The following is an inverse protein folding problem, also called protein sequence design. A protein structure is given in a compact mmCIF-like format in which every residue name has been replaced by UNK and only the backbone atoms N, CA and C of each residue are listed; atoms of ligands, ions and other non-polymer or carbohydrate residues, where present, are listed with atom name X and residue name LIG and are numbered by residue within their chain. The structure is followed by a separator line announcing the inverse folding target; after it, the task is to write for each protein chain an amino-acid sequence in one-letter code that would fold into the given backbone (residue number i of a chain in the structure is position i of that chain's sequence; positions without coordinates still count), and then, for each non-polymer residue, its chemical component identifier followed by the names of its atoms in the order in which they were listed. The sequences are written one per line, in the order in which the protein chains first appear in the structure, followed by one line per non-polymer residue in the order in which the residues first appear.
data_IF_206979775429
#
_entry.id   IF_206979775429
#
_cell.length_a   1.000
_cell.length_b   1.000
_cell.length_c   1.000
_cell.angle_alpha   90.00
_cell.angle_beta   90.00
_cell.angle_gamma   90.00
#
_symmetry.space_group_name_H-M   'P 1'
#
loop_
_entity.id
_entity.type
_entity.pdbx_description
1 polymer ?
#
# COMPACT_ATOMS: atom_id res chain seq x y z
N UNK A 1 7.45 -18.07 20.21
CA UNK A 1 8.77 -17.16 20.80
C UNK A 1 9.67 -18.20 21.25
N UNK A 2 9.54 -18.67 23.12
CA UNK A 2 9.43 -19.42 23.47
C UNK A 2 10.57 -20.47 23.36
N UNK A 3 10.53 -21.16 22.02
CA UNK A 3 11.28 -22.14 21.15
C UNK A 3 12.63 -21.79 20.52
N UNK A 4 12.34 -20.25 19.89
CA UNK A 4 13.47 -19.72 19.22
C UNK A 4 14.86 -19.44 20.66
N UNK A 5 13.82 -18.90 22.04
CA UNK A 5 14.55 -18.35 22.64
C UNK A 5 15.42 -18.98 23.04
N UNK A 6 14.93 -20.81 23.82
CA UNK A 6 15.63 -21.65 23.90
C UNK A 6 17.03 -22.24 23.15
N UNK A 7 16.95 -21.86 21.84
CA UNK A 7 17.94 -22.46 20.73
C UNK A 7 19.35 -21.19 20.68
N UNK A 8 18.98 -19.95 21.39
CA UNK A 8 19.40 -18.77 21.27
C UNK A 8 21.41 -19.31 21.83
N UNK A 9 21.84 -18.71 20.94
CA UNK A 9 23.47 -19.43 21.09
C UNK A 9 23.98 -20.81 20.50
N UNK A 10 22.50 -21.90 19.89
CA UNK A 10 22.89 -22.90 19.76
C UNK A 10 23.29 -23.25 18.09
N UNK A 11 23.84 -24.24 18.10
CA UNK A 11 24.28 -24.77 16.57
C UNK A 11 22.47 -25.45 16.42
N UNK A 12 21.97 -25.02 15.40
CA UNK A 12 21.32 -25.64 14.56
C UNK A 12 21.18 -26.56 13.00
N UNK A 13 20.39 -26.84 12.76
CA UNK A 13 20.25 -27.13 11.32
C UNK A 13 18.79 -27.11 10.85
N UNK A 14 18.48 -26.63 9.90
CA UNK A 14 17.23 -26.45 9.17
C UNK A 14 17.09 -27.40 8.11
N UNK A 15 16.15 -28.52 7.43
CA UNK A 15 16.37 -29.11 6.90
C UNK A 15 15.37 -28.86 5.94
N UNK A 16 15.46 -29.35 4.72
CA UNK A 16 14.44 -28.62 3.25
C UNK A 16 14.13 -27.39 3.71
N UNK A 17 15.01 -26.64 3.50
CA UNK A 17 14.51 -25.28 3.81
C UNK A 17 13.90 -24.69 2.64
N UNK A 18 12.92 -24.03 2.42
CA UNK A 18 12.12 -22.90 1.09
C UNK A 18 12.03 -21.63 1.99
N UNK A 19 12.57 -20.73 1.08
CA UNK A 19 12.42 -19.26 1.22
C UNK A 19 10.87 -18.67 0.92
N UNK A 20 10.64 -18.03 1.57
CA UNK A 20 9.13 -17.07 2.14
C UNK A 20 9.32 -15.66 1.99
N UNK A 21 10.59 -15.24 1.31
CA UNK A 21 10.95 -13.89 1.19
C UNK A 21 11.94 -13.73 -0.35
N UNK A 22 11.75 -13.06 -0.61
CA UNK A 22 13.13 -12.54 -1.05
C UNK A 22 14.67 -11.97 -0.21
N UNK A 23 15.68 -12.11 -1.19
CA UNK A 23 16.65 -11.37 -0.02
C UNK A 23 16.32 -10.08 -0.35
N UNK A 24 16.50 -8.90 1.45
CA UNK A 24 16.30 -7.91 1.26
C UNK A 24 16.78 -7.36 1.32
N UNK A 25 17.60 -5.83 1.47
CA UNK A 25 18.62 -4.81 1.28
C UNK A 25 19.21 -5.14 1.98
N UNK A 26 19.08 -5.49 3.28
CA UNK A 26 20.29 -6.29 4.98
C UNK A 26 21.05 -7.76 4.30
N UNK A 27 20.75 -8.07 3.02
CA UNK A 27 21.13 -9.30 2.44
C UNK A 27 20.54 -11.02 3.37
N UNK A 28 19.33 -10.16 4.61
CA UNK A 28 18.61 -11.42 4.83
C UNK A 28 17.55 -12.26 4.27
N UNK A 29 17.50 -13.22 4.14
CA UNK A 29 15.93 -13.92 3.99
C UNK A 29 15.02 -14.57 4.89
N UNK A 30 14.21 -14.61 4.47
CA UNK A 30 12.93 -15.54 5.22
C UNK A 30 12.74 -16.73 5.08
N UNK A 31 12.94 -18.08 5.80
CA UNK A 31 12.91 -19.33 5.09
C UNK A 31 11.64 -20.39 6.19
N UNK A 32 11.59 -21.05 5.80
CA UNK A 32 10.47 -22.44 6.49
C UNK A 32 11.31 -23.14 6.35
N UNK A 33 11.63 -24.24 7.39
CA UNK A 33 11.71 -25.78 7.48
C UNK A 33 11.08 -26.40 6.69
N UNK A 34 11.42 -27.74 6.37
CA UNK A 34 10.40 -28.91 6.15
C UNK A 34 9.92 -28.23 4.58
N UNK A 35 10.28 -27.82 3.72
CA UNK A 35 9.05 -27.25 2.57
C UNK A 35 7.77 -26.34 2.89
N UNK A 36 8.05 -26.15 4.15
CA UNK A 36 6.76 -25.23 4.72
C UNK A 36 5.91 -26.18 4.75
N UNK A 37 5.66 -27.87 5.18
CA UNK A 37 4.93 -28.38 6.11
C UNK A 37 4.27 -28.07 7.48
N UNK A 38 3.30 -28.02 7.66
CA UNK A 38 2.92 -27.56 8.47
C UNK A 38 2.86 -25.83 8.93
N UNK A 39 3.37 -25.17 8.06
CA UNK A 39 3.32 -23.78 7.94
C UNK A 39 2.00 -23.09 7.98
N UNK A 40 1.95 -21.37 7.77
CA UNK A 40 0.66 -20.83 7.80
C UNK A 40 0.18 -21.45 6.24
N UNK A 41 -0.69 -20.51 5.94
CA UNK A 41 -1.20 -20.01 4.10
C UNK A 41 0.42 -19.72 3.35
N UNK A 42 0.96 -20.47 2.58
CA UNK A 42 1.15 -20.24 1.00
C UNK A 42 -0.11 -19.52 0.47
N UNK A 43 0.81 -18.27 -0.91
CA UNK A 43 0.02 -17.73 -1.06
C UNK A 43 0.77 -18.68 -2.83
N UNK A 44 0.04 -18.63 -3.98
CA UNK A 44 0.62 -18.92 -5.25
C UNK A 44 2.25 -18.91 -5.58
N UNK A 45 2.78 -17.56 -5.10
CA UNK A 45 3.69 -17.69 -5.36
C UNK A 45 5.07 -18.14 -4.11
N UNK A 46 4.11 -18.21 -3.16
CA UNK A 46 5.48 -19.18 -1.89
C UNK A 46 5.65 -18.36 -0.95
N UNK A 47 5.21 -17.37 -0.87
CA UNK A 47 4.98 -16.64 0.54
C UNK A 47 4.06 -17.01 1.84
N UNK A 48 4.39 -16.39 2.81
CA UNK A 48 3.70 -16.99 3.98
C UNK A 48 2.76 -15.61 3.91
N UNK A 49 1.49 -15.86 4.12
CA UNK A 49 0.14 -14.84 4.40
C UNK A 49 -0.01 -14.43 5.73
N UNK A 50 0.25 -13.46 6.36
CA UNK A 50 -0.37 -13.24 7.52
C UNK A 50 -1.88 -13.05 7.81
N UNK A 51 -2.30 -13.91 8.88
CA UNK A 51 -3.53 -13.75 9.39
C UNK A 51 -3.77 -13.39 10.81
N UNK A 52 -5.08 -13.33 11.19
CA UNK A 52 -5.52 -12.67 12.56
C UNK A 52 -4.52 -13.75 13.75
N UNK A 53 -5.16 -14.75 13.05
CA UNK A 53 -5.47 -16.32 13.55
C UNK A 53 -3.58 -16.70 13.61
N UNK A 54 -2.99 -16.29 13.15
CA UNK A 54 -1.43 -17.03 12.48
C UNK A 54 -0.72 -16.22 12.52
N UNK A 55 0.36 -15.65 13.20
CA UNK A 55 1.25 -14.58 12.34
C UNK A 55 3.10 -15.13 11.72
N UNK A 56 2.80 -16.55 11.82
CA UNK A 56 3.42 -17.45 10.89
C UNK A 56 4.93 -17.55 11.98
N UNK A 57 5.28 -17.81 13.29
CA UNK A 57 5.89 -17.82 14.16
C UNK A 57 6.82 -18.73 13.99
N UNK A 58 6.97 -19.87 12.96
CA UNK A 58 7.18 -20.98 12.34
C UNK A 58 8.47 -20.46 11.60
N UNK A 59 8.66 -18.84 10.92
CA UNK A 59 9.59 -18.54 9.99
C UNK A 59 10.79 -18.25 10.68
N UNK A 60 11.86 -18.18 10.63
CA UNK A 60 13.36 -18.00 10.86
C UNK A 60 14.01 -17.15 9.73
N UNK A 61 14.56 -16.00 10.22
CA UNK A 61 15.39 -15.25 9.06
C UNK A 61 17.17 -16.19 9.07
N UNK A 62 17.57 -16.29 7.35
CA UNK A 62 18.91 -16.44 7.41
C UNK A 62 19.56 -14.94 7.64
N UNK A 63 21.10 -14.35 8.18
CA UNK A 63 21.35 -13.59 8.31
C UNK A 63 22.93 -13.43 7.37
N UNK A 64 23.57 -12.96 7.08
CA UNK A 64 24.92 -12.74 6.39
C UNK A 64 25.68 -12.11 7.25
N UNK A 65 25.89 -12.29 8.85
CA UNK A 65 27.09 -11.76 9.18
C UNK A 65 28.19 -12.91 9.78
N UNK A 66 27.86 -13.62 9.27
CA UNK A 66 29.40 -15.09 8.98
C UNK A 66 29.60 -15.20 7.70
N UNK A 67 28.69 -15.19 6.72
CA UNK A 67 28.46 -15.56 5.24
C UNK A 67 27.54 -14.54 4.48
N UNK A 68 28.31 -14.10 3.38
CA UNK A 68 27.58 -13.13 2.14
C UNK A 68 26.37 -14.30 1.91
N UNK A 69 25.38 -14.26 1.48
CA UNK A 69 24.37 -14.73 1.22
C UNK A 69 23.93 -14.73 -0.35
N UNK A 70 23.70 -15.74 -0.86
CA UNK A 70 23.36 -15.78 -2.38
C UNK A 70 22.11 -14.80 -2.88
N UNK A 71 22.07 -14.70 -3.97
CA UNK A 71 20.56 -14.25 -4.41
C UNK A 71 19.70 -15.16 -4.22
N UNK A 72 18.44 -14.36 -3.73
CA UNK A 72 17.04 -15.39 -3.06
C UNK A 72 15.89 -14.95 -3.33
N UNK A 73 15.11 -15.73 -4.25
CA UNK A 73 13.85 -15.41 -4.84
C UNK A 73 13.07 -15.85 -4.20
N UNK A 74 11.52 -15.34 -3.62
CA UNK A 74 10.35 -16.26 -3.20
C UNK A 74 10.46 -17.19 -3.79
N UNK A 75 10.32 -18.62 -2.58
CA UNK A 75 9.76 -19.85 -3.41
C UNK A 75 11.35 -20.87 -3.62
N UNK A 76 12.69 -20.05 -3.55
CA UNK A 76 13.48 -20.69 -3.21
C UNK A 76 13.85 -21.94 -2.66
N UNK A 77 14.21 -23.25 -3.13
CA UNK A 77 14.32 -24.49 -2.57
C UNK A 77 15.66 -24.46 -2.28
N UNK A 78 16.29 -24.93 -0.95
CA UNK A 78 17.59 -25.21 -1.00
C UNK A 78 18.23 -26.80 -0.99
N UNK A 79 19.20 -27.17 -1.29
CA UNK A 79 19.61 -28.79 -1.98
C UNK A 79 20.08 -29.12 -0.77
N UNK A 80 20.72 -28.56 0.30
CA UNK A 80 21.27 -29.09 1.40
C UNK A 80 20.50 -28.49 2.84
N UNK A 81 20.78 -29.32 3.91
CA UNK A 81 20.30 -28.47 4.97
C UNK A 81 21.42 -27.34 5.69
N UNK A 82 20.38 -26.48 5.92
CA UNK A 82 21.53 -25.10 6.19
C UNK A 82 21.39 -25.25 8.17
N UNK A 83 23.01 -25.20 8.08
CA UNK A 83 23.60 -25.40 9.53
C UNK A 83 24.15 -23.89 9.66
N UNK A 84 23.92 -23.24 11.31
CA UNK A 84 24.19 -22.43 11.56
C UNK A 84 23.86 -22.27 13.16
N UNK A 85 24.05 -20.82 13.47
CA UNK A 85 24.19 -20.68 15.01
C UNK A 85 22.69 -19.66 15.09
N UNK A 86 22.13 -20.17 16.39
CA UNK A 86 21.04 -18.99 16.65
C UNK A 86 21.27 -17.84 17.26
N UNK A 87 20.46 -16.64 16.59
CA UNK A 87 21.04 -15.78 17.44
C UNK A 87 19.79 -14.49 17.15
N UNK A 88 19.67 -13.31 18.10
CA UNK A 88 18.82 -12.75 18.40
C UNK A 88 18.86 -10.83 17.98
N UNK A 89 18.48 -10.73 17.11
CA UNK A 89 18.70 -8.98 16.71
C UNK A 89 17.44 -8.17 16.25
N UNK A 90 17.71 -7.30 16.20
CA UNK A 90 16.54 -6.17 15.65
C UNK A 90 15.17 -7.08 15.54
N UNK A 91 15.07 -7.33 16.94
CA UNK A 91 13.37 -8.23 17.30
C UNK A 91 12.93 -9.23 16.45
N UNK A 92 14.24 -10.45 16.18
CA UNK A 92 13.99 -11.28 15.53
C UNK A 92 15.06 -12.55 15.43
N UNK A 93 14.41 -13.38 15.62
CA UNK A 93 15.53 -14.59 15.42
C UNK A 93 16.30 -15.45 14.74
N UNK A 94 17.57 -15.42 14.38
CA UNK A 94 18.03 -15.32 13.08
C UNK A 94 18.97 -16.33 13.38
N UNK A 95 19.31 -17.74 12.21
CA UNK A 95 20.11 -18.40 12.21
C UNK A 95 21.36 -17.68 10.94
N UNK A 96 23.21 -17.69 11.82
CA UNK A 96 23.89 -17.52 11.13
C UNK A 96 24.48 -18.53 10.21
N UNK A 97 24.90 -18.37 9.15
CA UNK A 97 24.82 -19.93 8.33
C UNK A 97 26.24 -19.82 8.54
N UNK A 98 26.71 -21.45 8.79
CA UNK A 98 28.29 -21.34 8.74
C UNK A 98 28.50 -21.93 7.08
N UNK A 99 28.20 -22.30 6.24
CA UNK A 99 28.39 -21.96 4.83
C UNK A 99 27.48 -21.57 3.98
N UNK A 100 28.25 -21.12 2.93
CA UNK A 100 26.75 -20.72 1.97
C UNK A 100 25.86 -21.42 1.76
N UNK A 101 24.88 -21.08 1.24
CA UNK A 101 23.48 -22.05 1.47
C UNK A 101 23.54 -22.58 -0.06
N UNK A 102 23.43 -23.43 -0.41
CA UNK A 102 22.96 -24.13 -1.77
C UNK A 102 21.60 -24.27 -2.05
N UNK A 103 21.58 -23.64 -3.81
CA UNK A 103 19.82 -23.46 -4.00
C UNK A 103 19.98 -24.81 -5.01
N UNK A 104 18.53 -25.19 -5.28
CA UNK A 104 18.14 -26.40 -6.05
C UNK A 104 17.20 -25.61 -7.02
N UNK A 105 17.12 -24.74 -6.38
CA UNK A 105 15.99 -24.21 -7.48
C UNK A 105 15.28 -22.35 -7.26
N UNK A 106 15.58 -21.33 -8.02
CA UNK A 106 15.70 -19.81 -7.57
C UNK A 106 15.19 -19.44 -8.83
N UNK A 107 13.53 -19.08 -8.85
CA UNK A 107 13.20 -19.16 -10.28
C UNK A 107 12.78 -17.19 -9.43
N UNK A 108 13.20 -16.50 -10.44
CA UNK A 108 12.45 -15.13 -10.39
C UNK A 108 11.18 -14.92 -10.62
N UNK A 109 10.04 -14.44 -9.88
CA UNK A 109 8.75 -13.73 -9.71
C UNK A 109 8.61 -13.18 -10.87
N UNK A 110 7.08 -13.34 -11.86
CA UNK A 110 6.98 -12.85 -12.87
C UNK A 110 5.50 -12.26 -12.42
N UNK A 111 5.16 -10.72 -12.18
CA UNK A 111 4.29 -10.36 -12.16
C UNK A 111 2.87 -10.51 -13.32
N UNK A 112 1.76 -10.51 -12.91
CA UNK A 112 0.83 -10.52 -13.77
C UNK A 112 -0.01 -9.27 -13.59
N UNK A 113 -0.44 -8.38 -14.53
CA UNK A 113 -1.26 -7.09 -14.71
C UNK A 113 -2.30 -7.06 -14.26
N UNK A 114 -3.32 -6.13 -13.82
CA UNK A 114 -4.59 -6.11 -13.58
C UNK A 114 -5.36 -6.14 -14.67
N UNK A 115 -6.62 -6.45 -14.35
CA UNK A 115 -7.82 -6.58 -15.77
C UNK A 115 -7.59 -5.72 -16.48
N UNK A 116 -7.81 -4.43 -15.70
CA UNK A 116 -8.14 -3.44 -16.43
C UNK A 116 -9.35 -2.97 -16.98
N UNK A 117 -9.98 -1.80 -17.41
CA UNK A 117 -11.59 -1.77 -18.05
C UNK A 117 -11.43 -2.56 -19.51
N UNK A 118 -12.55 -2.80 -19.23
CA UNK A 118 -13.24 -3.86 -20.48
C UNK A 118 -13.94 -2.97 -21.18
N UNK A 119 -15.09 -2.34 -20.91
CA UNK A 119 -15.95 -1.58 -21.46
C UNK A 119 -16.22 0.28 -20.85
N UNK A 120 -16.85 0.58 -21.66
CA UNK A 120 -16.74 2.31 -21.43
C UNK A 120 -17.39 2.89 -19.80
N UNK A 121 -18.37 2.14 -19.75
CA UNK A 121 -18.75 2.05 -18.35
C UNK A 121 -18.30 1.96 -17.33
N UNK A 122 -17.16 1.14 -17.48
CA UNK A 122 -16.34 0.69 -16.34
C UNK A 122 -15.30 1.86 -15.48
N UNK A 123 -15.31 1.74 -14.46
CA UNK A 123 -14.39 2.89 -13.84
C UNK A 123 -13.56 1.93 -13.06
N UNK A 124 -12.01 2.18 -13.30
CA UNK A 124 -10.70 1.85 -12.59
C UNK A 124 -10.56 2.74 -11.86
N UNK A 125 -10.09 2.37 -10.17
CA UNK A 125 -9.78 2.94 -9.12
C UNK A 125 -8.62 1.96 -9.06
N UNK A 126 -7.67 3.22 -8.34
CA UNK A 126 -6.28 2.33 -7.99
C UNK A 126 -5.62 2.90 -6.56
N UNK A 127 -4.64 2.76 -6.13
CA UNK A 127 -3.77 3.15 -4.77
C UNK A 127 -2.57 1.97 -5.07
N UNK A 128 -1.20 3.24 -5.00
CA UNK A 128 0.18 2.97 -5.21
C UNK A 128 0.73 3.78 -4.11
N UNK A 129 1.35 3.33 -3.09
CA UNK A 129 2.51 3.84 -2.58
C UNK A 129 3.75 3.90 -3.04
N UNK A 130 4.33 5.00 -3.29
CA UNK A 130 5.93 5.20 -4.04
C UNK A 130 7.09 5.05 -3.21
N UNK A 131 6.89 4.97 -1.95
CA UNK A 131 8.08 4.71 -0.99
C UNK A 131 9.13 6.43 -1.29
N UNK A 132 8.50 7.27 -0.81
CA UNK A 132 9.10 8.19 -0.38
C UNK A 132 9.55 9.03 -2.28
N UNK A 133 8.79 9.20 -3.08
CA UNK A 133 9.04 9.28 -4.43
C UNK A 133 9.42 10.41 -4.73
N UNK A 134 10.39 11.08 -5.86
CA UNK A 134 10.73 11.85 -6.09
C UNK A 134 11.19 11.44 -7.98
N UNK A 135 10.74 12.05 -9.05
CA UNK A 135 10.68 11.91 -10.29
C UNK A 135 11.92 12.69 -10.79
N UNK A 136 12.36 13.92 -9.63
CA UNK A 136 13.38 14.55 -10.83
C UNK A 136 14.48 13.82 -10.30
N UNK A 137 14.59 13.67 -9.13
CA UNK A 137 15.86 12.84 -8.57
C UNK A 137 16.34 11.50 -9.01
N UNK A 138 14.94 10.79 -9.41
CA UNK A 138 15.38 9.15 -9.59
C UNK A 138 14.42 9.19 -10.87
N UNK A 139 15.03 9.72 -11.82
CA UNK A 139 14.52 9.46 -13.15
C UNK A 139 14.40 7.93 -13.75
N UNK A 140 15.07 7.23 -13.45
CA UNK A 140 14.86 6.00 -14.24
C UNK A 140 13.95 5.21 -13.14
N UNK A 141 13.75 5.38 -12.11
CA UNK A 141 12.61 4.81 -11.35
C UNK A 141 11.06 5.41 -11.27
N UNK A 142 11.07 6.75 -12.13
CA UNK A 142 9.85 7.25 -12.17
C UNK A 142 9.47 6.90 -13.44
N UNK A 143 10.35 6.22 -14.80
CA UNK A 143 10.17 5.93 -15.33
C UNK A 143 9.87 4.02 -15.52
N UNK A 144 10.26 3.69 -14.82
CA UNK A 144 9.51 2.34 -14.03
C UNK A 144 8.74 2.33 -13.64
N UNK A 145 8.05 3.33 -12.66
CA UNK A 145 6.57 3.40 -12.27
C UNK A 145 5.78 4.02 -13.00
N UNK A 146 6.24 4.76 -14.23
CA UNK A 146 5.41 5.16 -15.27
C UNK A 146 4.76 3.81 -16.34
N UNK A 147 5.80 2.99 -16.75
CA UNK A 147 5.70 1.95 -17.27
C UNK A 147 4.79 0.88 -16.58
N UNK A 148 4.91 0.43 -15.27
CA UNK A 148 3.73 -0.06 -14.42
C UNK A 148 2.52 0.31 -14.00
N UNK A 149 2.10 1.77 -14.27
CA UNK A 149 1.16 3.09 -14.33
C UNK A 149 0.41 2.00 -15.32
N UNK A 150 0.90 1.86 -16.58
CA UNK A 150 0.32 2.11 -17.99
C UNK A 150 0.24 0.30 -18.00
N UNK A 151 1.39 -0.36 -18.03
CA UNK A 151 1.25 -1.52 -18.76
C UNK A 151 0.50 -2.90 -17.41
N UNK A 152 1.06 -2.12 -16.45
CA UNK A 152 0.55 -3.46 -15.44
C UNK A 152 -0.60 -3.24 -14.75
N UNK A 153 -1.06 -1.75 -14.63
CA UNK A 153 -2.24 -1.67 -13.75
C UNK A 153 -3.56 -1.12 -15.15
N UNK A 154 -2.98 -1.59 -15.84
CA UNK A 154 -3.75 -0.95 -16.95
C UNK A 154 -4.18 0.58 -17.21
N UNK A 155 -3.72 1.96 -16.75
CA UNK A 155 -3.67 2.93 -16.76
C UNK A 155 -5.17 3.50 -16.11
N UNK A 156 -5.28 3.04 -14.86
CA UNK A 156 -6.84 3.13 -13.99
C UNK A 156 -7.51 4.49 -14.25
N UNK A 157 -8.62 4.71 -14.12
CA UNK A 157 -9.31 6.23 -14.49
C UNK A 157 -8.70 6.98 -13.50
N UNK A 158 -8.78 6.20 -11.87
CA UNK A 158 -8.34 7.19 -10.58
C UNK A 158 -7.39 6.40 -10.38
N UNK A 159 -5.95 7.18 -9.64
CA UNK A 159 -5.16 7.00 -9.28
C UNK A 159 -4.46 7.75 -8.25
N UNK A 160 -4.52 7.30 -6.78
CA UNK A 160 -4.39 7.62 -5.56
C UNK A 160 -2.67 6.99 -5.29
N UNK A 161 -2.06 8.13 -5.47
CA UNK A 161 -0.65 7.73 -5.20
C UNK A 161 -0.05 8.44 -3.53
N UNK A 162 0.45 7.28 -2.70
CA UNK A 162 0.72 8.28 -1.71
C UNK A 162 2.78 8.07 -1.28
N UNK A 163 3.15 8.56 -0.78
CA UNK A 163 4.54 9.35 -0.30
C UNK A 163 5.04 9.97 -2.05
N UNK A 164 4.83 10.80 -2.35
CA UNK A 164 4.69 12.00 -3.62
C UNK A 164 5.40 13.07 -2.26
N UNK A 165 6.90 13.09 -2.50
CA UNK A 165 7.67 14.50 -2.07
C UNK A 165 7.84 15.85 -2.58
N UNK A 166 8.37 16.73 -2.15
CA UNK A 166 8.37 18.03 -2.69
C UNK A 166 9.44 18.26 -4.02
N UNK A 167 9.06 19.31 -4.28
CA UNK A 167 10.14 19.21 -5.91
C UNK A 167 11.45 19.21 -5.95
N UNK A 168 11.96 18.93 -4.05
CA UNK A 168 13.51 19.46 -3.54
C UNK A 168 13.75 17.79 -3.19
N UNK A 169 13.04 16.33 -2.71
CA UNK A 169 13.18 15.56 -2.28
C UNK A 169 13.24 15.99 -0.96
N UNK A 170 13.77 15.37 -0.13
CA UNK A 170 14.34 14.98 1.31
C UNK A 170 15.06 16.38 1.90
N UNK A 171 15.15 17.41 0.97
CA UNK A 171 15.95 18.04 1.26
C UNK A 171 14.80 18.98 2.14
N UNK A 172 15.56 19.33 3.67
CA UNK A 172 14.71 19.97 4.52
C UNK A 172 14.81 21.99 4.22
N UNK A 173 14.19 22.49 3.29
CA UNK A 173 14.25 23.31 3.20
C UNK A 173 12.62 24.56 2.82
N UNK A 174 12.49 25.15 2.36
CA UNK A 174 10.99 26.40 2.46
C UNK A 174 10.23 25.99 1.08
N UNK A 175 10.53 24.84 -0.03
CA UNK A 175 9.93 24.26 -0.56
C UNK A 175 8.65 23.36 -0.04
N UNK A 176 7.89 22.84 -0.42
CA UNK A 176 6.40 22.30 0.20
C UNK A 176 5.83 21.75 -1.44
N UNK A 177 5.90 22.61 -2.66
CA UNK A 177 5.83 22.60 -3.98
C UNK A 177 5.80 20.94 -4.42
N UNK A 178 4.96 20.14 -4.95
CA UNK A 178 5.47 18.78 -6.10
C UNK A 178 4.95 19.05 -7.31
N UNK A 179 4.71 20.26 -7.55
CA UNK A 179 4.14 20.72 -9.08
C UNK A 179 5.35 20.12 -10.03
N UNK A 180 6.37 19.76 -10.17
CA UNK A 180 7.65 19.96 -11.27
C UNK A 180 7.40 18.31 -11.31
N UNK A 181 7.77 17.60 -10.04
CA UNK A 181 7.92 15.96 -9.72
C UNK A 181 6.63 15.53 -9.98
N UNK A 182 5.44 15.96 -10.16
CA UNK A 182 3.93 15.19 -10.67
C UNK A 182 4.41 15.62 -12.02
N UNK A 183 4.84 16.78 -12.79
CA UNK A 183 4.58 16.70 -14.09
C UNK A 183 5.83 16.24 -14.71
N UNK A 184 6.75 15.80 -14.12
CA UNK A 184 8.09 14.90 -14.88
C UNK A 184 6.77 13.53 -14.64
N UNK A 185 6.67 12.86 -13.25
CA UNK A 185 5.87 11.35 -13.41
C UNK A 185 4.99 11.60 -14.70
N UNK A 186 3.95 12.81 -14.73
CA UNK A 186 2.91 12.28 -15.69
C UNK A 186 3.45 12.73 -17.36
N UNK A 187 4.69 13.39 -17.46
CA UNK A 187 5.23 13.28 -18.77
C UNK A 187 6.34 11.78 -18.85
N UNK A 188 6.41 11.52 -18.36
CA UNK A 188 6.88 9.65 -18.03
C UNK A 188 5.59 8.89 -18.45
N UNK A 189 4.47 8.69 -17.74
CA UNK A 189 3.25 7.97 -18.26
C UNK A 189 3.11 8.05 -19.19
N UNK A 190 3.27 9.93 -19.95
CA UNK A 190 2.90 9.74 -21.47
C UNK A 190 3.70 9.05 -22.42
N UNK A 191 4.68 9.68 -22.24
CA UNK A 191 5.99 8.47 -23.30
C UNK A 191 6.12 7.15 -23.07
N UNK A 192 5.66 6.50 -22.10
CA UNK A 192 5.31 4.85 -21.59
C UNK A 192 4.42 5.17 -22.39
N UNK A 193 2.93 5.14 -22.36
CA UNK A 193 1.96 5.48 -23.33
C UNK A 193 1.22 5.59 -24.74
N UNK A 194 2.43 6.08 -24.81
CA UNK A 194 2.88 6.66 -26.38
C UNK A 194 2.09 7.52 -26.76
N UNK A 195 1.69 8.31 -25.63
CA UNK A 195 0.66 9.55 -25.79
C UNK A 195 -0.75 9.04 -25.96
N UNK A 196 -1.19 7.51 -25.63
CA UNK A 196 -2.81 7.51 -25.15
C UNK A 196 -3.12 7.79 -23.69
N UNK A 197 -2.05 7.77 -22.39
CA UNK A 197 -3.18 7.98 -21.73
C UNK A 197 -2.07 9.56 -21.20
N UNK A 198 -3.34 10.25 -20.76
CA UNK A 198 -3.25 11.65 -20.30
C UNK A 198 -3.51 11.82 -18.39
N UNK A 199 -3.04 12.13 -17.70
CA UNK A 199 -3.46 12.28 -16.69
C UNK A 199 -3.40 13.98 -15.74
N UNK A 200 -4.00 14.19 -15.17
CA UNK A 200 -4.32 15.55 -14.19
C UNK A 200 -3.90 15.13 -12.99
N UNK A 201 -3.26 16.15 -12.28
CA UNK A 201 -2.92 15.81 -11.07
C UNK A 201 -3.56 17.05 -9.60
N UNK A 202 -4.68 16.01 -8.76
CA UNK A 202 -4.96 16.82 -7.78
C UNK A 202 -4.24 17.08 -6.57
N UNK A 203 -3.12 18.10 -6.42
CA UNK A 203 -2.57 18.37 -5.11
C UNK A 203 -2.77 19.06 -4.52
N UNK A 204 -2.47 19.05 -2.92
CA UNK A 204 -2.69 19.69 -1.63
C UNK A 204 -1.74 20.05 -1.20
N UNK A 205 -0.42 21.09 -1.45
CA UNK A 205 0.35 21.02 -1.00
C UNK A 205 0.57 21.33 0.98
N UNK A 206 1.55 20.36 1.60
CA UNK A 206 1.50 20.27 2.97
C UNK A 206 1.77 21.80 3.62
N UNK A 207 1.35 22.33 4.92
CA UNK A 207 2.34 23.16 5.54
C UNK A 207 3.84 21.98 6.09
N UNK A 208 4.70 23.05 5.63
CA UNK A 208 6.44 22.55 6.01
C UNK A 208 6.40 21.84 7.14
N UNK A 209 6.72 20.28 7.12
CA UNK A 209 6.91 19.00 7.66
C UNK A 209 5.88 19.27 8.88
N UNK A 210 4.49 19.67 8.49
CA UNK A 210 3.52 19.10 9.03
C UNK A 210 2.75 17.92 9.02
N UNK A 211 3.12 16.94 8.01
CA UNK A 211 2.32 15.96 7.33
C UNK A 211 2.79 14.86 7.70
N UNK A 212 4.23 14.31 8.88
CA UNK A 212 4.84 13.64 9.34
C UNK A 212 5.68 13.24 7.55
N UNK A 213 6.06 11.65 7.81
CA UNK A 213 6.71 10.87 7.73
C UNK A 213 8.69 11.52 7.45
N UNK A 214 9.03 11.40 6.15
CA UNK A 214 10.96 11.78 6.15
C UNK A 214 10.93 13.47 6.28
N UNK A 215 11.75 14.16 6.86
CA UNK A 215 11.94 15.23 7.22
C UNK A 215 12.32 15.80 6.21
N UNK A 216 11.70 17.00 5.43
CA UNK A 216 12.00 17.85 4.73
C UNK A 216 11.61 17.23 3.45
N UNK A 217 10.97 16.24 3.13
CA UNK A 217 10.16 15.22 2.25
C UNK A 217 8.94 15.92 1.90
N UNK A 218 8.23 16.39 2.83
CA UNK A 218 6.83 16.90 3.10
C UNK A 218 6.00 15.82 1.91
N UNK A 219 5.83 14.61 2.49
CA UNK A 219 5.12 13.77 1.81
C UNK A 219 3.74 13.97 1.69
N UNK A 220 2.75 13.76 0.75
CA UNK A 220 1.66 13.67 0.59
C UNK A 220 1.04 12.40 -0.38
N UNK A 221 -0.10 12.73 -0.20
CA UNK A 221 -1.12 11.58 -0.95
C UNK A 221 -1.92 12.61 -2.14
N UNK A 222 -2.05 12.17 -3.25
CA UNK A 222 -2.11 12.96 -4.66
C UNK A 222 -3.09 11.97 -5.35
N UNK A 223 -3.94 13.03 -6.35
CA UNK A 223 -4.60 11.96 -7.08
C UNK A 223 -4.38 12.15 -8.21
N UNK A 224 -4.45 11.16 -9.23
CA UNK A 224 -3.95 11.44 -11.02
C UNK A 224 -5.47 11.03 -11.38
N UNK A 225 -6.41 11.58 -12.41
CA UNK A 225 -7.08 11.43 -13.06
C UNK A 225 -6.68 11.13 -14.41
N UNK A 226 -7.56 10.58 -14.99
CA UNK A 226 -7.36 10.53 -16.72
C UNK A 226 -8.59 11.32 -17.35
N UNK A 227 -8.12 12.16 -18.39
CA UNK A 227 -9.14 12.72 -18.94
C UNK A 227 -9.71 12.57 -20.32
N UNK A 228 -9.64 10.85 -20.75
CA UNK A 228 -9.44 11.00 -21.93
C UNK A 228 -10.80 9.75 -22.52
N UNK A 229 -11.30 9.18 -20.95
CA UNK A 229 -12.34 7.99 -20.93
C UNK A 229 -13.70 8.31 -20.22
N UNK A 230 -14.07 10.53 -20.18
CA UNK A 230 -15.31 10.88 -19.85
C UNK A 230 -15.35 11.00 -18.20
N UNK A 231 -14.36 10.41 -18.03
CA UNK A 231 -14.15 11.07 -16.10
C UNK A 231 -14.29 12.62 -16.30
N UNK A 232 -15.48 13.03 -15.67
CA UNK A 232 -15.63 14.73 -15.54
C UNK A 232 -15.00 15.34 -14.04
N UNK A 233 -14.16 15.96 -13.67
CA UNK A 233 -13.95 16.57 -12.71
C UNK A 233 -14.29 18.28 -12.41
N UNK A 234 -15.35 18.43 -11.26
CA UNK A 234 -16.28 19.42 -11.89
C UNK A 234 -15.35 20.87 -11.11
N UNK A 235 -15.23 21.24 -12.04
CA UNK A 235 -14.59 23.11 -11.34
C UNK A 235 -14.92 23.16 -10.08
N UNK A 236 -13.64 23.68 -9.01
CA UNK A 236 -14.42 23.84 -7.76
C UNK A 236 -13.38 24.74 -7.43
N UNK A 237 -13.21 25.51 -5.90
CA UNK A 237 -12.31 25.83 -5.32
C UNK A 237 -11.14 24.57 -5.10
N UNK A 238 -10.19 25.22 -4.85
CA UNK A 238 -9.29 24.11 -4.59
C UNK A 238 -9.07 24.16 -2.87
N UNK A 239 -9.07 23.04 -2.14
CA UNK A 239 -8.36 23.46 -0.35
C UNK A 239 -6.95 23.64 -0.52
N UNK A 240 -6.50 24.07 0.29
CA UNK A 240 -5.55 24.45 0.83
C UNK A 240 -4.77 23.19 2.20
N UNK A 241 -3.75 23.56 2.80
CA UNK A 241 -3.11 22.30 3.93
C UNK A 241 -3.56 23.01 4.83
N UNK A 242 -4.41 23.57 5.27
CA UNK A 242 -5.18 24.01 6.58
C UNK A 242 -6.74 23.90 6.43
N UNK A 243 -7.25 24.52 5.69
CA UNK A 243 -8.61 24.53 5.62
C UNK A 243 -9.36 23.49 5.36
N UNK A 244 -10.84 23.05 5.62
CA UNK A 244 -11.48 21.94 5.59
C UNK A 244 -11.78 21.96 4.55
N UNK A 245 -12.18 21.23 4.25
CA UNK A 245 -13.58 20.84 3.02
C UNK A 245 -14.54 20.56 4.16
N UNK A 246 -15.89 21.01 3.62
CA UNK A 246 -17.13 20.81 4.41
C UNK A 246 -17.99 20.08 2.88
N UNK A 247 -19.53 20.12 3.23
CA UNK A 247 -20.37 19.94 2.42
C UNK A 247 -21.43 20.48 2.39
N UNK A 248 -21.79 21.05 1.03
CA UNK A 248 -22.94 21.43 0.79
C UNK A 248 -24.50 20.57 0.21
N UNK A 249 -25.66 20.56 0.42
CA UNK A 249 -26.68 19.64 -0.11
C UNK A 249 -27.50 21.22 -1.32
N UNK A 250 -27.37 20.05 -2.56
CA UNK A 250 -27.84 20.52 -3.88
C UNK A 250 -28.37 20.07 -4.24
N UNK A 251 -29.89 19.87 -4.41
CA UNK A 251 -30.89 18.85 -5.64
C UNK A 251 -30.92 17.28 -4.95
N UNK A 252 -30.09 17.05 -3.44
CA UNK A 252 -29.70 15.57 -2.70
C UNK A 252 -28.66 15.44 -3.43
N UNK A 253 -27.75 16.06 -4.08
CA UNK A 253 -26.47 15.63 -4.17
C UNK A 253 -25.64 16.10 -2.97
N UNK A 254 -24.52 15.63 -2.48
CA UNK A 254 -23.65 16.21 -1.21
C UNK A 254 -22.82 17.10 -2.50
N UNK A 255 -22.03 18.44 -2.41
CA UNK A 255 -21.59 18.85 -3.12
C UNK A 255 -20.37 19.36 -2.28
N UNK A 256 -19.04 18.85 -2.68
CA UNK A 256 -17.97 19.53 -1.57
C UNK A 256 -17.90 21.24 -1.56
N UNK A 257 -17.37 21.54 -0.57
CA UNK A 257 -16.83 22.81 -0.74
C UNK A 257 -15.70 23.13 -1.42
N UNK A 258 -14.99 22.25 -1.16
CA UNK A 258 -13.33 23.03 -1.73
C UNK A 258 -13.19 21.07 -2.59
N UNK A 259 -12.75 21.53 -3.64
CA UNK A 259 -12.77 20.02 -4.76
C UNK A 259 -11.00 20.46 -5.50
N UNK A 260 -10.24 19.33 -5.23
CA UNK A 260 -9.62 18.84 -3.98
C UNK A 260 -9.79 19.24 -2.87
N UNK A 261 -9.93 18.93 -2.09
CA UNK A 261 -10.30 19.26 -0.27
C UNK A 261 -9.61 18.28 0.59
N UNK A 262 -9.12 18.98 1.74
CA UNK A 262 -8.71 17.69 3.17
C UNK A 262 -9.57 17.90 3.99
N UNK A 263 -10.18 16.73 4.24
CA UNK A 263 -10.73 16.23 5.37
C UNK A 263 -10.44 16.65 7.08
N UNK A 264 -10.80 17.48 7.71
CA UNK A 264 -10.65 17.90 9.29
C UNK A 264 -8.84 18.03 8.96
N UNK A 265 -8.14 18.48 8.45
CA UNK A 265 -6.28 18.73 8.61
C UNK A 265 -6.62 19.31 10.21
N UNK A 266 -7.08 20.08 10.65
CA UNK A 266 -6.94 20.30 11.83
C UNK A 266 -7.39 19.46 13.02
N UNK A 267 -8.02 18.16 12.91
CA UNK A 267 -8.10 17.70 13.66
C UNK A 267 -6.93 16.57 14.51
N UNK A 268 -6.53 16.12 15.77
CA UNK A 268 -5.83 15.77 16.66
C UNK A 268 -5.12 14.70 16.07
N UNK A 269 -6.50 13.55 15.13
CA UNK A 269 -6.00 12.34 14.28
C UNK A 269 -5.17 12.01 13.54
N UNK A 270 -4.87 13.76 12.73
CA UNK A 270 -3.73 13.75 12.03
C UNK A 270 -2.37 14.47 12.13
N UNK A 271 -2.58 14.61 13.59
CA UNK A 271 -0.88 15.09 13.94
C UNK A 271 0.48 14.65 13.67
N UNK A 272 1.04 15.21 13.34
CA UNK A 272 2.50 15.20 12.74
C UNK A 272 1.89 13.68 11.67
N UNK A 273 0.76 13.77 10.98
CA UNK A 273 0.72 12.55 9.53
C UNK A 273 0.01 13.06 8.48
N UNK A 274 -0.21 12.56 7.36
CA UNK A 274 -0.39 12.95 6.11
C UNK A 274 -2.33 13.51 6.59
N UNK A 275 -2.53 13.83 5.51
CA UNK A 275 -4.03 14.19 5.90
C UNK A 275 -4.39 13.79 4.52
N UNK A 276 -6.00 13.04 4.82
CA UNK A 276 -6.71 12.68 3.80
C UNK A 276 -7.53 13.78 2.51
N UNK A 277 -6.87 13.38 1.45
CA UNK A 277 -7.85 14.21 0.12
C UNK A 277 -8.77 13.52 0.15
N UNK A 278 -9.53 14.28 -0.24
CA UNK A 278 -10.53 13.90 -0.92
C UNK A 278 -11.22 15.08 -2.26
N UNK A 279 -11.67 14.20 -3.60
CA UNK A 279 -11.91 14.74 -4.56
C UNK A 279 -13.50 14.58 -5.03
N UNK A 280 -14.64 14.92 -5.71
CA UNK A 280 -15.55 14.78 -6.03
C UNK A 280 -15.18 14.59 -7.81
N UNK A 281 -15.64 13.53 -8.33
CA UNK A 281 -15.97 13.48 -9.64
C UNK A 281 -17.20 13.09 -10.21
N UNK A 282 -17.33 13.03 -11.64
CA UNK A 282 -18.41 12.40 -11.84
C UNK A 282 -18.23 11.66 -13.17
N UNK A 283 -18.86 10.73 -13.41
CA UNK A 283 -18.94 9.54 -14.60
C UNK A 283 -20.27 8.77 -14.89
N UNK A 284 -20.30 9.06 -15.92
CA UNK A 284 -21.82 8.46 -16.52
C UNK A 284 -22.98 9.12 -15.88
N UNK A 285 -22.66 10.42 -15.42
CA UNK A 285 -23.78 10.93 -14.74
C UNK A 285 -23.76 10.66 -13.12
N UNK A 286 -22.80 9.94 -12.89
CA UNK A 286 -22.40 9.59 -11.56
C UNK A 286 -22.20 10.34 -10.81
N UNK A 287 -21.98 10.74 -9.08
CA UNK A 287 -21.04 11.52 -8.95
C UNK A 287 -20.57 9.81 -8.12
N UNK A 288 -19.26 10.34 -7.60
CA UNK A 288 -18.09 9.53 -7.34
C UNK A 288 -17.42 10.47 -6.29
N UNK A 289 -17.27 10.04 -4.99
CA UNK A 289 -16.20 10.53 -4.48
C UNK A 289 -15.18 9.64 -3.83
N UNK A 290 -14.03 10.13 -4.19
CA UNK A 290 -12.55 9.58 -3.77
C UNK A 290 -12.13 9.95 -2.39
N UNK A 291 -11.58 8.88 -1.19
CA UNK A 291 -11.04 9.93 -0.52
C UNK A 291 -9.71 9.23 -0.56
N UNK A 292 -8.36 9.90 -0.79
CA UNK A 292 -7.31 9.20 -0.48
C UNK A 292 -6.28 9.08 0.43
N UNK A 293 -6.01 8.10 1.22
CA UNK A 293 -5.02 7.55 2.62
C UNK A 293 -3.94 7.29 2.43
N UNK A 294 -3.45 8.20 3.39
CA UNK A 294 -1.90 7.49 3.54
C UNK A 294 -2.01 7.66 5.91
N UNK A 295 -2.25 6.40 6.36
CA UNK A 295 -2.27 6.69 7.79
C UNK A 295 -1.26 6.59 8.54
N UNK A 296 -1.18 7.03 10.08
CA UNK A 296 -0.07 6.58 10.71
C UNK A 296 1.15 5.02 10.20
N UNK A 297 1.78 5.47 10.18
CA UNK A 297 3.40 4.01 10.07
C UNK A 297 2.94 3.01 11.50
N UNK A 298 3.29 1.65 11.40
CA UNK A 298 3.57 1.22 12.34
C UNK A 298 5.50 1.44 12.85
N UNK A 299 5.55 1.63 12.45
CA UNK A 299 7.36 2.35 12.84
C UNK A 299 7.87 2.67 14.46
N UNK A 300 6.52 2.91 15.36
CA UNK A 300 6.41 3.11 16.78
C UNK A 300 5.91 2.04 17.59
N UNK A 301 5.56 0.40 16.57
CA UNK A 301 5.29 -0.54 16.91
C UNK A 301 5.88 -1.87 17.23
N UNK A 302 6.07 -2.32 18.69
CA UNK A 302 7.15 -3.31 18.65
C UNK A 302 6.91 -4.35 17.96
N UNK A 303 8.13 -5.32 17.05
CA UNK A 303 8.40 -6.26 16.45
C UNK A 303 7.63 -7.25 16.51
N UNK A 304 6.93 -7.94 15.24
CA UNK A 304 5.80 -8.83 15.91
C UNK A 304 6.86 -10.34 16.64
N UNK A 305 8.15 -10.40 16.15
CA UNK A 305 8.43 -11.78 16.94
C UNK A 305 9.62 -10.98 18.07
N UNK A 306 9.58 -10.07 18.67
CA UNK A 306 10.66 -9.57 19.46
C UNK A 306 10.14 -10.57 21.03
N UNK A 307 10.83 -10.26 21.55
CA UNK A 307 11.16 -10.50 23.29
C UNK A 307 9.43 -10.14 24.42
N UNK A 308 8.91 -9.26 23.99
CA UNK A 308 7.94 -8.50 24.00
C UNK A 308 6.08 -9.22 23.72
N UNK A 309 6.12 -9.75 23.96
CA UNK A 309 4.90 -11.20 23.61
C UNK A 309 3.19 -10.48 24.69
N UNK A 310 2.27 -10.16 23.67
CA UNK A 310 2.16 -9.80 22.87
C UNK A 310 3.20 -8.81 22.21
N UNK A 311 3.12 -8.00 20.92
CA UNK A 311 3.67 -6.71 20.76
C UNK A 311 2.80 -5.73 21.18
N UNK A 312 3.74 -4.53 21.30
CA UNK A 312 3.05 -3.34 21.47
C UNK A 312 2.76 -2.95 20.67
N UNK A 313 1.94 -2.12 20.24
CA UNK A 313 1.09 -1.06 19.38
C UNK A 313 0.63 0.22 19.24
N UNK A 314 1.46 0.47 19.92
CA UNK A 314 1.12 2.21 20.57
C UNK A 314 0.59 2.82 18.87
N UNK A 315 1.32 3.34 18.12
CA UNK A 315 0.80 3.58 17.08
C UNK A 315 -0.51 3.54 16.34
N UNK A 316 -1.42 1.81 16.46
CA UNK A 316 -2.53 1.92 16.58
C UNK A 316 -3.63 2.81 16.70
N UNK A 317 -3.56 3.36 18.33
CA UNK A 317 -3.92 4.92 18.56
C UNK A 317 -4.66 5.62 17.57
N UNK A 318 -3.45 6.48 16.82
CA UNK A 318 -3.41 7.27 15.89
C UNK A 318 -4.68 6.99 14.92
N UNK A 319 -3.99 5.58 13.92
CA UNK A 319 -4.88 4.92 13.16
C UNK A 319 -6.63 4.62 12.98
N UNK A 320 -6.52 4.27 14.47
CA UNK A 320 -8.49 4.31 14.83
C UNK A 320 -8.77 5.48 14.89
N UNK A 321 -8.09 6.56 15.21
CA UNK A 321 -8.73 8.18 15.58
C UNK A 321 -8.71 8.56 14.12
N UNK A 322 -7.77 8.18 12.93
CA UNK A 322 -8.09 8.59 11.49
C UNK A 322 -9.09 7.86 10.87
N UNK A 323 -9.32 6.64 11.24
CA UNK A 323 -10.29 5.43 10.89
C UNK A 323 -11.99 6.20 11.02
N UNK A 324 -11.92 6.74 12.37
CA UNK A 324 -12.95 7.75 13.10
C UNK A 324 -13.27 8.83 12.83
N UNK A 325 -11.97 9.62 11.63
CA UNK A 325 -12.26 10.89 11.36
C UNK A 325 -13.10 10.57 9.83
N UNK A 326 -11.76 9.67 9.31
CA UNK A 326 -12.92 9.18 7.91
C UNK A 326 -14.45 8.90 7.61
N UNK A 327 -14.44 7.61 8.56
CA UNK A 327 -15.76 6.98 8.63
C UNK A 327 -16.68 8.94 9.01
N UNK A 328 -16.53 9.49 9.83
CA UNK A 328 -17.30 10.52 10.28
C UNK A 328 -17.77 11.01 8.99
N UNK A 329 -16.57 11.74 8.03
CA UNK A 329 -16.98 12.37 7.00
C UNK A 329 -17.52 11.86 5.66
N UNK A 330 -17.34 10.39 5.55
CA UNK A 330 -18.20 9.28 5.11
C UNK A 330 -19.68 9.39 5.10
N UNK A 331 -19.74 9.25 7.17
CA UNK A 331 -21.18 9.36 7.35
C UNK A 331 -22.32 10.72 6.50
N UNK A 332 -20.98 11.78 6.85
CA UNK A 332 -21.65 13.34 6.31
C UNK A 332 -22.52 13.50 5.01
N UNK A 333 -21.62 12.47 4.04
CA UNK A 333 -21.94 12.50 2.67
C UNK A 333 -23.19 11.80 2.59
N UNK A 334 -23.39 10.50 3.29
CA UNK A 334 -24.25 9.44 3.48
C UNK A 334 -25.45 9.79 3.69
N UNK A 335 -25.80 11.03 4.96
CA UNK A 335 -26.70 11.42 5.44
C UNK A 335 -27.17 12.42 4.71
N UNK A 336 -26.42 12.99 3.43
CA UNK A 336 -27.40 13.97 2.91
C UNK A 336 -27.52 12.99 1.19
N UNK A 337 -26.81 12.51 0.46
CA UNK A 337 -27.25 11.23 -0.25
C UNK A 337 -26.58 9.69 0.45
N UNK A 338 -28.33 8.90 0.61
CA UNK A 338 -27.67 7.68 1.31
C UNK A 338 -26.83 6.94 -0.11
N UNK A 339 -27.28 6.94 -1.20
CA UNK A 339 -26.86 6.28 -2.39
C UNK A 339 -25.60 6.69 -2.97
N UNK A 340 -24.61 7.37 -1.88
CA UNK A 340 -23.27 8.17 -2.67
C UNK A 340 -22.32 6.94 -3.33
N UNK A 341 -21.96 6.69 -3.95
CA UNK A 341 -20.62 6.40 -5.02
C UNK A 341 -19.45 6.54 -3.80
N UNK A 342 -19.04 6.16 -3.12
CA UNK A 342 -17.96 6.20 -2.37
C UNK A 342 -16.58 5.18 -2.23
N UNK A 343 -15.62 6.24 -2.73
CA UNK A 343 -13.97 5.01 -2.72
C UNK A 343 -13.75 5.09 -1.36
N UNK A 344 -12.85 4.47 -0.56
CA UNK A 344 -12.03 5.00 0.51
C UNK A 344 -10.93 4.39 0.06
N UNK A 345 -9.52 4.80 -0.08
CA UNK A 345 -7.89 3.79 -0.49
C UNK A 345 -6.77 4.71 -0.01
N UNK A 346 -5.78 3.92 -0.04
CA UNK A 346 -4.55 4.24 0.18
C UNK A 346 -3.51 3.05 1.39
N UNK A 347 -2.61 3.53 1.29
CA UNK A 347 -2.04 2.99 2.22
C UNK A 347 -2.65 2.97 3.85
N UNK A 348 -3.43 2.45 4.35
CA UNK A 348 -3.97 2.62 5.40
C UNK A 348 -3.05 2.36 6.85
N UNK A 349 -1.90 1.08 6.65
CA UNK A 349 -0.54 0.73 7.23
C UNK A 349 -1.72 0.19 8.58
N UNK A 350 -2.29 -0.53 8.35
CA UNK A 350 -2.83 -1.54 9.09
C UNK A 350 -3.35 -2.41 8.43
N UNK A 351 -3.60 -3.99 9.34
CA UNK A 351 -4.43 -5.40 8.46
C UNK A 351 -6.09 -4.93 8.08
N UNK A 352 -6.39 -5.73 7.31
CA UNK A 352 -7.96 -5.65 7.51
C UNK A 352 -8.79 -6.09 8.50
N UNK A 353 -8.41 -7.23 9.26
CA UNK A 353 -8.70 -7.39 10.50
C UNK A 353 -8.69 -6.50 11.72
N UNK A 354 -8.24 -5.49 11.87
CA UNK A 354 -7.81 -4.27 13.22
C UNK A 354 -8.65 -3.36 13.44
N UNK A 355 -8.60 -3.33 14.51
CA UNK A 355 -9.49 -1.78 15.17
C UNK A 355 -9.48 -0.84 14.53
N UNK A 356 -8.59 -0.39 13.68
CA UNK A 356 -8.66 0.55 13.08
C UNK A 356 -9.21 0.50 11.63
N UNK A 357 -8.94 -0.67 11.05
CA UNK A 357 -10.18 -0.77 9.59
C UNK A 357 -11.67 -1.01 10.18
N UNK A 358 -11.58 -1.87 11.51
CA UNK A 358 -12.90 -1.78 11.67
C UNK A 358 -13.82 -0.25 12.24
N UNK A 359 -13.13 0.43 12.60
CA UNK A 359 -13.60 1.37 13.09
C UNK A 359 -13.83 2.06 11.54
N UNK A 360 -13.06 2.40 10.67
CA UNK A 360 -13.14 2.99 9.23
C UNK A 360 -13.97 2.47 8.25
N UNK A 361 -14.77 0.95 8.47
CA UNK A 361 -15.80 0.17 7.49
C UNK A 361 -17.03 1.01 8.56
N UNK A 362 -16.99 1.07 9.93
CA UNK A 362 -18.41 1.68 10.87
C UNK A 362 -19.55 0.80 10.68
N UNK A 363 -19.44 -0.10 9.46
CA UNK A 363 -20.96 -0.46 8.99
C UNK A 363 -21.41 0.41 7.92
N UNK A 364 -20.73 1.53 7.01
CA UNK A 364 -21.24 2.41 6.29
C UNK A 364 -19.96 1.62 4.63
N UNK A 365 -19.00 1.09 4.88
CA UNK A 365 -18.11 0.80 3.84
C UNK A 365 -17.63 -0.60 3.94
N UNK A 366 -17.36 -1.28 2.93
CA UNK A 366 -17.16 -2.66 1.90
C UNK A 366 -15.67 -2.58 2.15
N UNK A 367 -14.63 -3.29 3.19
CA UNK A 367 -13.83 -3.74 2.59
C UNK A 367 -13.36 -4.63 1.73
N UNK A 368 -13.15 -3.91 0.40
CA UNK A 368 -13.14 -4.85 -1.05
C UNK A 368 -11.86 -6.17 -0.75
N UNK A 369 -10.90 -6.12 0.26
CA UNK A 369 -9.82 -7.05 0.44
C UNK A 369 -10.39 -8.51 0.42
N UNK A 370 -10.99 -8.58 1.12
CA UNK A 370 -12.49 -9.90 1.46
C UNK A 370 -12.90 -10.63 0.53
N UNK A 371 -13.04 -9.63 -0.89
CA UNK A 371 -13.05 -10.59 -2.12
C UNK A 371 -11.81 -11.41 -2.94
N UNK A 372 -11.30 -11.27 -2.54
CA UNK A 372 -10.19 -12.01 -2.61
C UNK A 372 -9.82 -13.27 -1.91
N UNK A 373 -9.76 -14.09 -2.22
CA UNK A 373 -8.81 -15.63 -1.44
C UNK A 373 -8.02 -15.55 -0.43
N UNK A 374 -7.99 -15.61 0.99
CA UNK A 374 -7.52 -15.65 1.90
C UNK A 374 -5.58 -15.43 1.50
N UNK A 375 -5.41 -16.73 1.08
CA UNK A 375 -3.97 -16.48 0.28
C UNK A 375 -3.30 -15.58 -0.94
N UNK A 376 -3.98 -14.38 -1.04
CA UNK A 376 -4.01 -13.74 -2.18
C UNK A 376 -4.14 -12.31 -1.45
N UNK A 377 -4.42 -11.74 -0.42
CA UNK A 377 -4.38 -10.54 0.80
C UNK A 377 -3.29 -10.44 1.03
N UNK A 378 -2.54 -9.71 -0.04
CA UNK A 378 -0.94 -8.53 0.50
C UNK A 378 -1.24 -7.91 -0.89
N UNK A 379 -0.25 -7.03 -0.27
CA UNK A 379 0.35 -5.87 -0.61
C UNK A 379 1.60 -5.10 -0.48
N UNK A 380 2.37 -5.81 0.50
CA UNK A 380 3.67 -5.80 1.22
C UNK A 380 4.28 -6.82 1.90
N UNK A 381 5.75 -6.65 1.75
CA UNK A 381 6.38 -7.81 2.56
C UNK A 381 7.29 -7.58 3.61
N UNK A 382 7.00 -8.07 4.98
CA UNK A 382 7.62 -7.30 6.04
C UNK A 382 8.51 -8.74 6.79
N UNK A 383 9.59 -8.63 6.68
CA UNK A 383 10.22 -9.98 7.44
C UNK A 383 9.56 -11.41 7.35
N UNK A 384 9.36 -11.43 5.81
CA UNK A 384 9.10 -12.68 5.65
C UNK A 384 7.57 -13.01 5.60
N UNK A 385 6.76 -11.82 6.28
CA UNK A 385 5.28 -11.98 6.02
C UNK A 385 4.50 -11.05 5.31
N UNK A 386 3.74 -12.11 3.99
CA UNK A 386 2.97 -11.10 3.43
C UNK A 386 1.69 -9.94 3.94
N UNK A 387 1.93 -9.13 3.27
CA UNK A 387 0.97 -8.43 4.48
C UNK A 387 0.19 -7.21 3.79
N UNK A 388 -1.41 -7.27 4.34
CA UNK A 388 -2.18 -6.22 3.29
C UNK A 388 -2.16 -4.94 4.29
N UNK A 389 -1.74 -4.11 3.31
CA UNK A 389 -1.83 -2.51 3.97
C UNK A 389 -2.57 -1.55 3.14
N UNK A 390 -2.23 -1.41 2.07
CA UNK A 390 -2.69 -0.77 0.61
C UNK A 390 -4.23 -1.49 0.39
N UNK A 391 -5.17 -0.34 1.03
CA UNK A 391 -6.60 -1.33 0.99
C UNK A 391 -7.83 -0.37 0.01
N UNK A 392 -8.65 -0.71 -0.12
CA UNK A 392 -10.00 -0.29 -1.17
C UNK A 392 -11.06 -0.50 -0.86
N UNK A 393 -11.67 0.88 -0.30
CA UNK A 393 -13.04 0.08 1.10
C UNK A 393 -13.96 0.80 0.19
N UNK A 394 -15.70 0.91 -0.10
CA UNK A 394 -16.53 1.15 -1.04
C UNK A 394 -17.40 1.03 -0.22
N UNK A 395 -18.67 2.52 -0.51
CA UNK A 395 -19.47 2.40 -0.14
C UNK A 395 -20.65 1.32 -0.25
N UNK A 396 -21.46 0.56 0.60
CA UNK A 396 -22.21 -0.14 0.05
C UNK A 396 -23.70 0.09 -1.19
N UNK A 397 -23.43 1.36 -1.47
CA UNK A 397 -24.04 1.29 -2.67
C UNK A 397 -23.00 1.20 -4.32
N UNK A 398 -22.16 1.42 -3.66
CA UNK A 398 -20.60 1.20 -4.99
C UNK A 398 -20.47 -0.65 -4.63
N UNK A 399 -20.38 -1.01 -3.27
CA UNK A 399 -19.33 -2.25 -3.28
C UNK A 399 -19.89 -3.26 -4.30
N UNK A 400 -21.54 -3.12 -4.52
CA UNK A 400 -22.05 -4.34 -5.14
C UNK A 400 -21.66 -4.30 -6.50
N UNK A 401 -21.25 -3.18 -7.27
CA UNK A 401 -20.66 -2.46 -8.87
C UNK A 401 -19.45 -3.20 -8.28
N UNK A 402 -18.69 -3.95 -7.81
CA UNK A 402 -17.39 -4.78 -7.86
C UNK A 402 -16.92 -5.50 -9.02
N UNK A 403 -16.25 -5.36 -10.51
CA UNK A 403 -16.06 -6.86 -11.16
C UNK A 403 -14.85 -7.22 -10.86
N UNK A 404 -13.58 -6.48 -10.41
CA UNK A 404 -12.45 -6.76 -10.13
C UNK A 404 -11.95 -6.00 -8.80
N UNK A 405 -11.30 -6.90 -7.83
CA UNK A 405 -10.19 -6.51 -6.92
C UNK A 405 -8.54 -7.58 -7.30
N UNK A 406 -7.52 -6.21 -7.33
CA UNK A 406 -6.00 -6.88 -7.38
C UNK A 406 -5.96 -5.94 -6.84
N UNK A 407 -4.61 -7.24 -6.23
CA UNK A 407 -3.44 -6.68 -5.59
C UNK A 407 -2.21 -7.37 -7.02
N UNK A 408 -1.93 -6.01 -7.64
CA UNK A 408 -0.93 -6.01 -8.26
C UNK A 408 0.63 -6.37 -7.89
N UNK A 409 0.74 -7.12 -7.66
CA UNK A 409 2.70 -8.42 -6.92
C UNK A 409 3.47 -7.47 -7.93
N UNK A 410 4.04 -6.44 -7.90
CA UNK A 410 5.12 -5.85 -8.75
C UNK A 410 6.53 -5.46 -8.43
N UNK A 411 6.06 -5.54 -7.04
CA UNK A 411 6.89 -4.76 -5.66
C UNK A 411 7.33 -5.56 -4.63
N UNK A 412 6.46 -6.41 -4.02
CA UNK A 412 6.28 -6.64 -3.12
C UNK A 412 7.25 -8.46 -2.99
N UNK A 413 7.56 -9.29 -4.33
CA UNK A 413 7.97 -10.36 -4.60
C UNK A 413 9.19 -9.95 -5.27
N UNK A 414 9.72 -8.64 -5.55
CA UNK A 414 10.85 -8.46 -6.40
C UNK A 414 12.44 -8.56 -5.30
N UNK A 415 13.27 -8.38 -6.05
CA UNK A 415 14.55 -8.10 -5.05
C UNK A 415 14.68 -6.84 -5.32
N UNK A 416 15.07 -5.71 -4.24
CA UNK A 416 14.83 -4.76 -3.74
C UNK A 416 15.31 -3.60 -5.20
N UNK A 417 16.62 -4.15 -5.31
CA UNK A 417 17.08 -3.28 -6.59
C UNK A 417 16.08 -2.98 -7.84
N UNK A 418 15.39 -4.09 -8.34
CA UNK A 418 14.57 -4.88 -9.47
C UNK A 418 12.88 -3.70 -9.20
N UNK A 419 12.81 -3.56 -7.78
CA UNK A 419 11.02 -2.86 -8.00
C UNK A 419 11.16 -1.33 -7.90
N UNK A 420 9.86 -0.89 -8.07
CA UNK A 420 9.92 0.73 -7.90
C UNK A 420 9.30 1.26 -6.85
N UNK A 421 9.31 0.30 -5.84
CA UNK A 421 8.92 0.58 -3.95
C UNK A 421 8.61 -0.63 -3.53
N UNK A 422 8.16 -0.36 -2.46
CA UNK A 422 7.92 -1.92 -1.48
C UNK A 422 6.70 -2.44 -1.41
N UNK A 423 5.68 -1.65 -1.91
CA UNK A 423 4.45 -1.45 -2.02
C UNK A 423 4.04 -2.22 -2.68
N UNK A 424 3.08 -3.08 -3.24
CA UNK A 424 2.44 -3.62 -4.66
C UNK A 424 1.08 -2.32 -4.70
N UNK A 425 0.49 -2.20 -5.71
CA UNK A 425 -0.08 -1.40 -6.41
C UNK A 425 -2.00 -2.24 -6.17
N UNK A 426 -2.47 -1.41 -5.71
CA UNK A 426 -4.02 -2.16 -6.07
C UNK A 426 -4.88 -1.16 -6.68
N UNK A 427 -6.00 -2.29 -7.68
CA UNK A 427 -7.15 -2.00 -8.23
C UNK A 427 -8.17 -2.85 -8.50
N UNK A 428 -9.40 -1.79 -8.09
CA UNK A 428 -10.60 -1.82 -8.36
C UNK A 428 -11.25 -1.59 -9.09
N UNK A 429 -12.43 -2.30 -10.10
CA UNK A 429 -12.81 -2.22 -11.17
C UNK A 429 -14.44 -2.30 -10.98
N UNK A 430 -14.86 -1.27 -11.02
CA UNK A 430 -16.78 -0.82 -11.04
C UNK A 430 -17.51 -0.89 -12.40
N UNK A 431 -18.71 -1.48 -12.34
CA UNK A 431 -19.61 -1.16 -13.29
C UNK A 431 -20.68 -0.27 -13.15
N UNK A 432 -20.38 1.05 -14.09
CA UNK A 432 -21.07 2.00 -13.93
C UNK A 432 -21.87 2.59 -14.65
N UNK A 433 -22.25 1.01 -15.67
CA UNK A 433 -23.07 1.55 -16.19
C UNK A 433 -24.52 2.26 -16.04
N UNK A 434 -25.00 2.84 -16.64
CA UNK A 434 -26.49 3.90 -16.43
C UNK A 434 -27.70 2.77 -15.86
N UNK A 435 -28.14 3.33 -14.57
CA UNK A 435 -29.27 2.20 -14.03
C UNK A 435 -30.43 2.25 -15.19
N UNK A 436 -30.62 1.43 -15.13
CA UNK A 436 -31.90 1.32 -16.47
C UNK A 436 -33.60 1.92 -15.65
#
# INVERSE_FOLDING_TARGET
MDFFESLEGMLVQINNARAVSTRNGYNEVSVVADNGENAGIFSSEGVLVLRETDPNPERIMLDDALIMMPEIHVGAVFSEPIVGVVDYDFGNYRVQPLSKPVLRQNTPFRATGARGVQEDWELAVATYNLENFNSLQEVERSKQIAREIVEMLKAPDILVLQEIMDDNGSLDSQEVSAERNLTSLIDDIVDASKGQVVYKALNINPARNMDGGITGGNIRTVILYQTSRGLEFPSGLIGDATTEVSLRQENGRAMLTLNPGRIWPGNSAFFDSRKPIIAQFVFNGQDIYVIGNHFNSKGEDGPLFGDQQPPQRPSERQRIAQGKAVNGFVRDILDINPKALIVVLGDLNDFPWSVSMETLEGGLLENLVFTLPENQRFSYMHEGNAQTLDQILASKALAPKLLSYEAVHINSLGLPRDTASDHDPVVAVFDLSALD
#
